data_IF_936794640821
#
_entry.id   IF_936794640821
#
_cell.length_a   1.000
_cell.length_b   1.000
_cell.length_c   1.000
_cell.angle_alpha   90.00
_cell.angle_beta   90.00
_cell.angle_gamma   90.00
#
_symmetry.space_group_name_H-M   'P 1'
#
loop_
_entity.id
_entity.type
_entity.pdbx_description
1 polymer ?
#
# COMPACT_ATOMS: atom_id res chain seq x y z
N UNK A 1 26.56 42.59 -61.62
CA UNK A 1 27.66 43.02 -61.04
C UNK A 1 28.90 41.96 -61.33
N UNK A 2 29.40 42.47 -62.14
CA UNK A 2 30.51 41.88 -62.78
C UNK A 2 32.00 41.74 -62.11
N UNK A 3 32.93 40.89 -62.42
CA UNK A 3 34.47 40.71 -62.43
C UNK A 3 34.50 39.44 -61.60
N UNK A 4 35.03 38.64 -61.90
CA UNK A 4 36.38 38.15 -62.97
C UNK A 4 37.58 39.07 -61.77
N UNK A 5 38.66 37.87 -61.62
CA UNK A 5 40.01 37.70 -61.91
C UNK A 5 40.56 36.60 -61.03
N UNK A 6 41.04 35.62 -62.32
CA UNK A 6 42.24 34.74 -62.11
C UNK A 6 43.35 35.08 -61.61
N UNK A 7 44.06 34.73 -61.23
CA UNK A 7 45.43 34.55 -60.63
C UNK A 7 46.01 32.65 -60.20
N UNK A 8 46.76 32.58 -61.39
CA UNK A 8 48.06 31.52 -60.96
C UNK A 8 49.56 32.33 -61.29
N UNK A 9 50.56 31.92 -60.48
CA UNK A 9 51.32 32.07 -61.00
C UNK A 9 52.19 30.88 -61.43
N UNK A 10 52.68 30.80 -62.38
CA UNK A 10 53.81 29.99 -62.87
C UNK A 10 55.18 29.10 -62.34
N UNK A 11 55.53 28.08 -62.40
CA UNK A 11 56.90 27.62 -62.78
C UNK A 11 57.91 28.23 -61.97
N UNK A 12 58.60 26.79 -61.41
CA UNK A 12 59.72 26.90 -61.37
C UNK A 12 60.44 25.77 -62.02
N UNK A 13 61.10 25.35 -62.82
CA UNK A 13 61.84 24.66 -63.67
C UNK A 13 62.62 24.16 -63.18
N UNK A 14 63.13 22.61 -63.05
CA UNK A 14 64.68 22.07 -62.88
C UNK A 14 64.68 20.93 -63.29
N UNK A 15 65.78 20.93 -64.22
CA UNK A 15 66.66 19.78 -64.38
C UNK A 15 66.04 18.41 -65.25
N UNK A 16 66.38 18.47 -66.59
CA UNK A 16 66.47 17.23 -67.46
C UNK A 16 67.59 16.59 -66.90
N UNK A 17 67.16 15.12 -66.58
CA UNK A 17 68.00 13.92 -67.15
C UNK A 17 67.59 13.28 -67.59
N UNK A 18 68.22 12.66 -68.79
CA UNK A 18 67.59 12.11 -70.03
C UNK A 18 67.72 10.58 -69.28
N UNK A 19 67.44 10.26 -68.96
CA UNK A 19 67.07 8.33 -68.97
C UNK A 19 66.38 7.66 -69.40
N UNK A 20 66.34 7.11 -70.55
CA UNK A 20 65.65 6.78 -71.36
C UNK A 20 65.25 4.99 -70.76
N UNK A 21 64.35 4.58 -69.83
CA UNK A 21 64.32 3.93 -69.26
C UNK A 21 62.91 3.94 -70.15
N UNK A 22 63.06 2.62 -71.35
CA UNK A 22 61.44 2.20 -71.87
C UNK A 22 60.67 1.70 -70.86
N UNK A 23 59.29 2.57 -70.79
CA UNK A 23 58.32 1.73 -70.47
C UNK A 23 57.95 0.49 -71.04
N UNK A 24 58.55 -0.29 -70.44
CA UNK A 24 56.97 -1.88 -70.97
C UNK A 24 55.65 -1.26 -71.38
N UNK A 25 55.02 -1.15 -71.73
CA UNK A 25 53.54 -1.54 -72.13
C UNK A 25 52.99 -1.66 -70.67
N UNK A 26 52.70 -1.36 -69.91
CA UNK A 26 51.95 -1.78 -68.80
C UNK A 26 50.93 -2.38 -69.22
N UNK A 27 50.49 -3.55 -69.06
CA UNK A 27 49.78 -4.95 -69.22
C UNK A 27 48.38 -4.36 -68.91
N UNK A 28 47.14 -3.80 -68.94
CA UNK A 28 46.44 -3.45 -68.41
C UNK A 28 45.44 -4.41 -68.76
N UNK A 29 44.87 -4.83 -66.92
CA UNK A 29 44.30 -6.30 -66.40
C UNK A 29 43.39 -6.40 -67.59
N UNK A 30 43.28 -7.24 -68.41
CA UNK A 30 41.84 -7.67 -69.00
C UNK A 30 40.74 -8.62 -68.31
N UNK A 31 40.07 -7.87 -67.32
CA UNK A 31 39.25 -9.01 -66.72
C UNK A 31 38.01 -9.93 -67.83
N UNK A 32 38.06 -11.31 -67.55
CA UNK A 32 37.31 -12.51 -68.45
C UNK A 32 35.78 -12.12 -67.85
N UNK A 33 34.92 -12.66 -68.97
CA UNK A 33 34.13 -12.75 -67.81
C UNK A 33 33.57 -13.53 -66.84
N UNK A 34 34.26 -14.66 -67.09
CA UNK A 34 34.33 -15.61 -65.88
C UNK A 34 34.67 -15.06 -64.20
N UNK A 35 36.07 -14.00 -64.47
CA UNK A 35 36.11 -13.39 -63.48
C UNK A 35 35.14 -12.26 -62.74
N UNK A 36 34.61 -11.99 -63.59
CA UNK A 36 33.55 -11.28 -63.36
C UNK A 36 32.43 -11.65 -62.72
N UNK A 37 32.10 -12.73 -63.20
CA UNK A 37 30.73 -13.53 -62.28
C UNK A 37 31.77 -14.18 -61.19
N UNK A 38 32.35 -14.25 -61.39
CA UNK A 38 33.46 -14.78 -59.55
C UNK A 38 33.03 -13.67 -58.77
N UNK A 39 33.63 -12.59 -59.17
CA UNK A 39 33.68 -11.30 -58.16
C UNK A 39 31.87 -10.57 -57.67
N UNK A 40 30.96 -11.22 -58.41
CA UNK A 40 29.72 -10.95 -58.70
C UNK A 40 29.16 -11.56 -57.23
N UNK A 41 29.55 -12.73 -57.64
CA UNK A 41 28.87 -14.02 -56.80
C UNK A 41 30.13 -13.98 -54.80
N UNK A 42 30.89 -13.61 -55.02
CA UNK A 42 31.41 -13.18 -54.06
C UNK A 42 30.70 -11.79 -53.26
N UNK A 43 30.87 -11.10 -53.86
CA UNK A 43 30.35 -9.99 -53.85
C UNK A 43 28.69 -9.84 -52.72
N UNK A 44 28.06 -10.76 -53.54
CA UNK A 44 26.50 -11.60 -53.44
C UNK A 44 26.52 -12.32 -52.36
N UNK A 45 27.61 -13.16 -51.99
CA UNK A 45 27.46 -14.02 -51.11
C UNK A 45 27.66 -13.08 -49.30
N UNK A 46 29.15 -11.71 -50.12
CA UNK A 46 28.80 -11.26 -48.95
C UNK A 46 28.09 -10.16 -48.32
N UNK A 47 27.42 -9.90 -49.18
CA UNK A 47 26.33 -9.39 -48.87
C UNK A 47 25.08 -9.74 -48.54
N UNK A 48 24.38 -10.91 -48.91
CA UNK A 48 23.32 -11.94 -48.31
C UNK A 48 24.03 -12.34 -46.70
N UNK A 49 25.54 -11.97 -46.42
CA UNK A 49 25.76 -12.58 -44.96
C UNK A 49 25.27 -11.29 -44.67
N UNK A 50 25.92 -10.33 -44.78
CA UNK A 50 26.00 -9.16 -44.14
C UNK A 50 24.25 -8.73 -43.64
N UNK A 51 23.53 -8.81 -45.01
CA UNK A 51 21.89 -8.89 -44.67
C UNK A 51 21.26 -10.09 -43.44
N UNK A 52 21.69 -11.08 -43.49
CA UNK A 52 21.42 -11.77 -42.51
C UNK A 52 22.03 -11.56 -41.35
N UNK A 53 23.26 -11.34 -41.19
CA UNK A 53 23.76 -10.76 -39.56
C UNK A 53 23.03 -9.89 -39.39
N UNK A 54 22.79 -9.03 -40.28
CA UNK A 54 22.07 -7.71 -39.64
C UNK A 54 20.40 -8.38 -39.44
N UNK A 55 19.81 -8.85 -39.74
CA UNK A 55 18.29 -9.27 -39.63
C UNK A 55 18.62 -10.46 -38.32
N UNK A 56 19.49 -11.25 -37.97
CA UNK A 56 19.83 -11.93 -36.67
C UNK A 56 20.00 -10.86 -35.42
N UNK A 57 20.95 -9.83 -35.99
CA UNK A 57 20.96 -8.75 -34.70
C UNK A 57 19.76 -8.04 -34.49
N UNK A 58 19.27 -7.74 -35.19
CA UNK A 58 17.84 -6.74 -35.21
C UNK A 58 17.00 -7.92 -34.71
N UNK A 59 16.64 -8.95 -34.80
CA UNK A 59 15.91 -9.84 -34.22
C UNK A 59 16.39 -10.16 -32.59
N UNK A 60 17.70 -10.11 -32.12
CA UNK A 60 17.99 -10.57 -30.86
C UNK A 60 17.77 -9.06 -30.37
N UNK A 61 18.02 -7.78 -30.80
CA UNK A 61 18.04 -6.88 -29.81
C UNK A 61 16.23 -6.71 -29.91
N UNK A 62 15.43 -7.31 -30.60
CA UNK A 62 13.69 -6.82 -30.36
C UNK A 62 13.41 -7.90 -29.34
N UNK A 63 14.06 -8.95 -29.35
CA UNK A 63 13.41 -9.91 -28.15
C UNK A 63 14.23 -9.38 -26.55
N UNK A 64 15.33 -9.05 -26.55
CA UNK A 64 15.87 -8.14 -25.55
C UNK A 64 15.27 -7.43 -25.10
N UNK A 65 14.46 -6.05 -26.17
CA UNK A 65 14.04 -5.27 -25.62
C UNK A 65 11.71 -5.37 -25.36
N UNK A 66 12.09 -6.40 -25.93
CA UNK A 66 10.29 -7.36 -25.59
C UNK A 66 10.31 -8.14 -24.47
N UNK A 67 11.70 -8.50 -23.67
CA UNK A 67 11.97 -9.31 -23.04
C UNK A 67 12.15 -8.59 -21.43
N UNK A 68 12.62 -7.16 -22.09
CA UNK A 68 12.91 -6.30 -21.01
C UNK A 68 11.92 -5.71 -20.69
N UNK A 69 10.81 -5.15 -21.67
CA UNK A 69 9.56 -4.10 -21.20
C UNK A 69 8.46 -5.23 -20.48
N UNK A 70 8.33 -6.77 -20.80
CA UNK A 70 7.52 -7.45 -20.51
C UNK A 70 8.00 -7.77 -18.59
N UNK A 71 9.23 -7.80 -18.55
CA UNK A 71 9.89 -7.62 -16.81
C UNK A 71 9.06 -6.44 -16.31
N UNK A 72 9.44 -5.10 -16.65
CA UNK A 72 8.66 -4.05 -15.91
C UNK A 72 7.59 -4.41 -15.76
N UNK A 73 6.87 -4.51 -16.79
CA UNK A 73 5.10 -4.96 -16.94
C UNK A 73 4.65 -5.50 -15.58
N UNK A 74 5.48 -6.65 -15.29
CA UNK A 74 5.45 -7.62 -14.22
C UNK A 74 5.43 -7.11 -13.03
N UNK A 75 6.67 -6.92 -13.05
CA UNK A 75 7.80 -6.11 -11.73
C UNK A 75 6.20 -4.53 -11.69
N UNK A 76 5.98 -3.96 -12.13
CA UNK A 76 4.66 -3.06 -12.01
C UNK A 76 3.19 -3.59 -11.61
N UNK A 77 2.94 -4.78 -12.19
CA UNK A 77 1.38 -5.77 -11.89
C UNK A 77 1.61 -6.19 -10.13
N UNK A 78 2.76 -7.07 -9.98
CA UNK A 78 3.07 -7.34 -8.87
C UNK A 78 3.45 -6.04 -7.72
N UNK A 79 3.73 -4.87 -7.84
CA UNK A 79 3.52 -3.82 -7.21
C UNK A 79 2.15 -3.11 -6.73
N UNK A 80 1.76 -2.99 -8.13
CA UNK A 80 0.25 -2.45 -7.97
C UNK A 80 -0.98 -3.57 -6.75
N UNK A 81 -0.82 -5.22 -7.38
CA UNK A 81 -1.11 -6.08 -6.71
C UNK A 81 -1.12 -6.16 -5.41
N UNK A 82 0.12 -5.73 -4.84
CA UNK A 82 0.30 -5.80 -3.56
C UNK A 82 -0.33 -4.51 -2.71
N UNK A 83 -0.19 -3.25 -3.55
CA UNK A 83 -0.98 -2.13 -3.04
C UNK A 83 -2.60 -2.32 -2.95
N UNK A 84 -3.64 -3.30 -4.15
CA UNK A 84 -4.72 -3.31 -4.08
C UNK A 84 -4.95 -4.51 -2.84
N UNK A 85 -3.92 -5.29 -2.33
CA UNK A 85 -4.18 -6.35 -1.52
C UNK A 85 -4.31 -5.16 -0.22
N UNK A 86 -3.32 -4.64 0.15
CA UNK A 86 -2.95 -3.15 1.43
C UNK A 86 -4.36 -3.20 1.46
N UNK A 87 -4.87 -2.45 0.31
CA UNK A 87 -5.84 -1.33 0.50
C UNK A 87 -7.30 -1.82 0.91
N UNK A 88 -7.30 -2.90 0.41
CA UNK A 88 -8.41 -3.95 0.49
C UNK A 88 -8.29 -4.57 1.98
N UNK A 89 -7.19 -4.87 2.52
CA UNK A 89 -6.83 -5.51 4.20
C UNK A 89 -7.47 -3.85 4.87
N UNK A 90 -7.35 -2.57 4.61
CA UNK A 90 -7.39 -1.56 5.23
C UNK A 90 -8.98 -1.39 5.76
N UNK A 91 -9.90 -1.21 4.05
CA UNK A 91 -10.99 -1.64 3.77
C UNK A 91 -12.12 -2.10 4.68
N UNK A 92 -11.36 -3.48 5.15
CA UNK A 92 -11.93 -4.37 6.00
C UNK A 92 -12.03 -4.43 7.28
N UNK A 93 -11.07 -4.00 7.89
CA UNK A 93 -10.81 -3.33 9.21
C UNK A 93 -11.06 -2.42 9.71
N UNK A 94 -11.56 -1.32 8.33
CA UNK A 94 -12.05 0.21 8.90
C UNK A 94 -13.93 -0.47 9.07
N UNK A 95 -14.30 -1.29 8.13
CA UNK A 95 -15.31 -2.11 8.29
C UNK A 95 -15.75 -2.29 9.96
N UNK A 96 -15.10 -3.46 10.02
CA UNK A 96 -14.96 -3.84 11.40
C UNK A 96 -14.99 -2.95 12.55
N UNK A 97 -14.12 -1.92 12.35
CA UNK A 97 -14.52 -0.75 13.28
C UNK A 97 -15.70 0.30 13.12
N UNK A 98 -16.22 0.11 11.92
CA UNK A 98 -17.33 0.97 12.01
C UNK A 98 -18.34 0.20 12.49
N UNK A 99 -18.45 -1.31 12.09
CA UNK A 99 -19.41 -1.98 12.79
C UNK A 99 -19.36 -2.21 14.21
N UNK A 100 -18.49 -2.10 14.87
CA UNK A 100 -17.89 -2.07 16.61
C UNK A 100 -18.25 -0.56 16.92
N UNK A 101 -17.88 0.45 15.96
CA UNK A 101 -18.50 1.88 16.88
C UNK A 101 -19.73 1.90 16.55
N UNK A 102 -20.53 1.61 15.48
CA UNK A 102 -22.02 1.42 15.72
C UNK A 102 -22.68 0.61 16.52
N UNK A 103 -22.00 -0.14 17.14
CA UNK A 103 -22.22 -1.30 18.54
C UNK A 103 -22.46 -0.58 19.58
N UNK A 104 -21.45 -0.12 19.71
CA UNK A 104 -20.69 0.83 20.97
C UNK A 104 -21.96 2.27 21.16
N UNK A 105 -21.67 3.05 19.88
CA UNK A 105 -22.64 4.10 19.60
C UNK A 105 -24.48 3.43 20.15
N UNK A 106 -24.76 2.63 20.00
CA UNK A 106 -26.29 2.48 20.21
C UNK A 106 -26.33 2.08 21.29
N UNK A 107 -25.46 1.33 22.34
CA UNK A 107 -24.88 1.02 23.40
C UNK A 107 -25.67 2.13 24.14
N UNK A 108 -24.27 3.12 23.97
CA UNK A 108 -24.10 4.22 24.82
C UNK A 108 -25.35 5.07 24.57
N UNK A 109 -25.87 5.30 23.42
CA UNK A 109 -27.36 6.35 23.43
C UNK A 109 -28.29 5.69 24.73
N UNK A 110 -28.42 4.21 24.22
CA UNK A 110 -29.29 3.57 25.25
C UNK A 110 -29.30 3.73 26.78
N UNK A 111 -27.56 3.64 27.19
CA UNK A 111 -27.31 4.37 28.14
C UNK A 111 -27.49 5.75 29.05
N UNK A 112 -26.98 6.75 27.83
CA UNK A 112 -27.71 8.19 28.20
C UNK A 112 -29.19 8.38 28.49
N UNK A 113 -29.74 7.79 27.50
CA UNK A 113 -31.27 7.82 28.00
C UNK A 113 -31.52 7.52 29.23
N UNK A 114 -31.28 6.10 29.32
CA UNK A 114 -31.47 5.75 31.02
C UNK A 114 -30.37 6.99 31.95
N UNK A 115 -29.77 7.60 31.51
CA UNK A 115 -28.78 8.32 32.74
C UNK A 115 -29.52 9.68 32.19
N UNK A 116 -30.38 10.26 31.00
CA UNK A 116 -30.95 11.50 31.60
C UNK A 116 -32.63 11.45 31.56
N UNK A 117 -33.08 10.04 31.87
CA UNK A 117 -34.29 9.99 32.73
C UNK A 117 -34.58 10.77 33.95
N UNK A 118 -35.93 11.33 33.95
CA UNK A 118 -35.53 11.89 35.54
C UNK A 118 -35.17 13.61 35.31
N UNK A 119 -34.51 13.89 34.76
CA UNK A 119 -33.58 15.66 34.49
C UNK A 119 -34.81 15.87 33.74
N UNK A 120 -34.39 17.71 34.43
CA UNK A 120 -35.27 18.64 33.74
C UNK A 120 -35.34 19.16 32.49
N UNK A 121 -36.40 19.96 31.57
CA UNK A 121 -36.48 19.90 30.44
C UNK A 121 -35.26 20.86 29.88
N UNK A 122 -35.21 21.86 30.58
CA UNK A 122 -34.04 22.76 30.11
C UNK A 122 -32.61 22.09 30.12
N UNK A 123 -32.04 21.00 30.80
CA UNK A 123 -30.98 19.64 30.81
C UNK A 123 -31.02 19.58 29.66
N UNK A 124 -32.52 18.43 29.01
CA UNK A 124 -32.51 17.69 28.24
C UNK A 124 -32.10 18.44 26.91
N UNK A 125 -32.39 20.05 26.74
CA UNK A 125 -32.43 20.74 25.50
C UNK A 125 -30.95 21.53 25.86
N UNK A 126 -29.94 21.34 26.39
CA UNK A 126 -28.49 21.11 27.12
C UNK A 126 -28.17 20.10 26.25
N UNK A 127 -28.20 19.17 27.02
CA UNK A 127 -27.58 18.19 26.42
C UNK A 127 -27.74 17.42 24.49
N UNK A 128 -29.20 17.89 24.22
CA UNK A 128 -29.31 18.17 22.87
C UNK A 128 -28.31 18.30 21.75
N UNK A 129 -27.48 19.57 21.91
CA UNK A 129 -26.90 19.84 21.42
C UNK A 129 -25.57 19.47 21.71
N UNK A 130 -24.92 18.56 22.56
CA UNK A 130 -23.74 17.67 22.75
C UNK A 130 -23.31 16.79 21.93
N UNK A 131 -22.28 16.25 21.73
CA UNK A 131 -21.63 14.81 21.54
C UNK A 131 -22.35 13.68 22.42
N UNK A 132 -21.92 12.53 22.14
CA UNK A 132 -22.41 11.69 23.01
C UNK A 132 -21.16 11.72 24.04
N UNK A 133 -19.94 11.63 24.18
CA UNK A 133 -18.87 11.64 24.71
C UNK A 133 -18.97 12.61 25.68
N UNK A 134 -19.10 14.29 25.33
CA UNK A 134 -19.44 15.53 26.01
C UNK A 134 -21.11 14.67 27.13
N UNK A 135 -21.98 14.43 26.62
CA UNK A 135 -23.06 14.12 27.58
C UNK A 135 -22.83 12.97 28.33
N UNK A 136 -22.24 12.05 28.18
CA UNK A 136 -21.78 11.10 28.95
C UNK A 136 -20.66 11.89 30.30
N UNK A 137 -19.68 12.69 29.80
CA UNK A 137 -19.01 13.33 30.89
C UNK A 137 -20.11 14.12 32.13
N UNK A 138 -20.47 15.39 31.27
CA UNK A 138 -21.64 15.80 31.72
C UNK A 138 -22.56 15.37 32.75
N UNK A 139 -23.30 14.41 32.65
CA UNK A 139 -24.24 13.10 33.13
C UNK A 139 -23.67 12.93 34.49
N UNK A 140 -22.34 11.83 33.87
CA UNK A 140 -21.78 11.17 35.78
C UNK A 140 -21.25 12.84 36.29
N UNK A 141 -20.73 14.04 36.21
CA UNK A 141 -20.38 14.90 36.85
C UNK A 141 -22.05 15.35 37.67
N UNK A 142 -22.98 15.81 37.00
CA UNK A 142 -23.71 16.63 37.38
C UNK A 142 -25.35 15.76 37.84
N UNK A 143 -25.42 14.40 37.72
CA UNK A 143 -26.58 13.52 37.44
C UNK A 143 -27.11 13.78 38.82
N UNK A 144 -25.91 13.86 40.14
CA UNK A 144 -26.67 13.36 41.47
C UNK A 144 -26.91 14.82 41.90
N UNK A 145 -26.68 15.69 41.54
CA UNK A 145 -27.62 17.56 42.05
C UNK A 145 -29.09 16.85 41.81
N UNK A 146 -29.80 16.11 40.75
CA UNK A 146 -30.99 16.00 39.97
C UNK A 146 -32.22 14.82 40.32
N UNK A 147 -30.82 13.97 41.13
CA UNK A 147 -31.40 12.57 41.20
C UNK A 147 -31.67 12.99 43.10
N UNK A 148 -33.02 13.48 43.30
CA UNK A 148 -33.61 13.02 44.84
C UNK A 148 -33.34 11.93 45.43
N UNK A 149 -32.56 11.54 45.77
CA UNK A 149 -32.19 10.35 46.66
C UNK A 149 -33.64 10.28 47.44
N UNK A 150 -34.29 9.19 47.07
CA UNK A 150 -35.49 8.73 48.10
C UNK A 150 -34.80 7.83 49.47
N UNK A 151 -34.23 9.00 49.88
CA UNK A 151 -34.51 8.91 51.68
C UNK A 151 -35.54 9.82 51.66
N UNK A 152 -36.59 8.66 52.56
CA UNK A 152 -38.03 8.95 52.68
C UNK A 152 -37.31 9.82 54.28
N UNK A 153 -37.46 11.29 54.27
CA UNK A 153 -37.90 12.05 55.47
C UNK A 153 -38.99 12.14 55.29
N UNK A 154 -39.18 11.10 57.01
CA UNK A 154 -40.59 11.52 57.96
C UNK A 154 -39.70 11.13 59.20
N UNK A 155 -39.96 12.16 60.41
CA UNK A 155 -39.68 11.66 61.41
C UNK A 155 -40.49 11.56 62.12
N UNK A 156 -41.18 10.20 62.13
CA UNK A 156 -41.86 9.84 63.15
C UNK A 156 -41.91 8.57 63.20
N UNK A 157 -42.26 7.87 64.69
CA UNK A 157 -42.26 6.37 65.06
C UNK A 157 -43.13 6.29 65.80
N UNK A 158 -44.35 5.81 65.48
CA UNK A 158 -44.88 4.90 66.18
C UNK A 158 -45.68 3.54 65.47
N UNK A 159 -45.06 2.08 66.40
CA UNK A 159 -45.71 0.78 66.29
C UNK A 159 -45.69 0.07 65.37
N UNK A 160 -44.89 -0.75 65.45
CA UNK A 160 -45.00 -1.91 64.78
C UNK A 160 -46.18 -2.55 65.97
N UNK A 161 -47.08 -3.82 65.07
CA UNK A 161 -48.08 -4.45 65.29
C UNK A 161 -46.76 -5.98 65.82
N UNK A 162 -47.38 -6.33 67.15
CA UNK A 162 -46.64 -7.80 67.53
C UNK A 162 -46.74 -8.75 66.99
N UNK A 163 -45.48 -9.80 66.58
CA UNK A 163 -45.81 -11.00 66.16
C UNK A 163 -44.98 -11.59 65.13
N UNK A 164 -43.46 -11.45 65.41
CA UNK A 164 -42.47 -12.91 64.89
C UNK A 164 -41.35 -12.62 66.02
N UNK A 165 -40.90 -13.35 66.18
CA UNK A 165 -39.74 -12.80 67.07
C UNK A 165 -38.72 -12.75 66.15
N UNK A 166 -37.41 -11.94 66.46
CA UNK A 166 -36.20 -12.25 65.75
C UNK A 166 -35.70 -13.17 65.21
N UNK A 167 -35.37 -13.64 63.87
CA UNK A 167 -34.44 -14.70 63.32
C UNK A 167 -32.70 -14.54 63.86
N UNK A 168 -32.56 -15.44 64.26
CA UNK A 168 -30.64 -14.94 65.03
C UNK A 168 -30.10 -14.71 63.57
N UNK A 169 -28.99 -13.78 63.91
CA UNK A 169 -28.36 -13.17 62.66
C UNK A 169 -27.18 -14.38 62.05
N UNK A 170 -27.17 -14.61 61.28
CA UNK A 170 -26.22 -15.66 60.01
C UNK A 170 -25.16 -15.76 60.78
N UNK A 171 -24.69 -17.03 61.49
CA UNK A 171 -23.55 -17.44 61.55
C UNK A 171 -22.53 -17.10 61.20
N UNK A 172 -21.59 -16.51 61.41
CA UNK A 172 -20.25 -16.12 60.35
C UNK A 172 -19.99 -17.30 59.45
N UNK A 173 -19.79 -16.98 58.14
CA UNK A 173 -19.52 -17.74 56.88
C UNK A 173 -17.86 -18.46 57.53
N UNK A 174 -18.01 -19.18 57.57
CA UNK A 174 -16.56 -19.82 57.55
C UNK A 174 -15.73 -19.53 56.78
N UNK A 175 -14.65 -18.50 56.75
CA UNK A 175 -13.79 -18.59 55.64
C UNK A 175 -13.11 -19.57 55.52
N UNK A 176 -13.52 -20.90 54.87
CA UNK A 176 -12.80 -22.23 54.15
C UNK A 176 -12.20 -21.10 53.79
N UNK A 177 -10.56 -21.39 53.89
CA UNK A 177 -9.68 -20.35 53.65
C UNK A 177 -9.33 -21.39 52.21
N UNK A 178 -8.42 -21.28 51.20
CA UNK A 178 -8.33 -21.60 49.98
C UNK A 178 -7.59 -23.00 50.19
N UNK A 179 -6.84 -23.16 51.09
CA UNK A 179 -6.10 -24.75 51.31
C UNK A 179 -7.01 -25.61 51.85
N UNK A 180 -8.20 -25.49 52.94
CA UNK A 180 -9.07 -26.39 52.64
C UNK A 180 -9.61 -26.53 51.54
N UNK A 181 -10.27 -26.04 51.22
CA UNK A 181 -10.95 -25.83 49.77
C UNK A 181 -10.00 -27.19 48.54
N UNK A 182 -9.14 -27.05 49.03
CA UNK A 182 -7.83 -27.60 47.89
C UNK A 182 -7.92 -29.06 48.46
N UNK A 183 -8.01 -29.03 49.89
CA UNK A 183 -8.09 -30.35 50.69
C UNK A 183 -9.12 -31.68 50.04
N UNK A 184 -10.10 -30.41 50.50
CA UNK A 184 -11.52 -31.67 49.51
C UNK A 184 -11.37 -31.20 48.35
N UNK A 185 -10.92 -30.79 47.10
CA UNK A 185 -10.94 -31.66 45.87
C UNK A 185 -10.23 -32.40 46.02
N UNK A 186 -9.22 -33.19 46.85
CA UNK A 186 -8.21 -34.18 46.65
C UNK A 186 -8.17 -35.72 47.50
N UNK A 187 -9.45 -35.97 47.27
CA UNK A 187 -10.09 -37.40 47.52
C UNK A 187 -10.60 -38.06 46.21
N UNK A 188 -9.39 -38.85 45.31
CA UNK A 188 -9.74 -39.65 44.68
C UNK A 188 -10.98 -40.38 45.11
N UNK A 189 -12.20 -40.44 44.53
CA UNK A 189 -12.65 -41.64 44.53
C UNK A 189 -12.61 -42.97 43.76
N UNK A 190 -12.45 -43.82 45.02
CA UNK A 190 -11.58 -45.29 45.09
C UNK A 190 -12.78 -45.79 44.67
#
# INVERSE_FOLDING_TARGET
MSDNATSTPTADAAGADADKQTAEPAEQPTFTQADLDRILADRLGRQEKKLRRQFEEEAEKKTEEDLADAAEWQTLAEKRQKQITKMEQRVTELEQQAETADKYGKALDTYVQQLADGLPESILTLLGGMDQAAKLEWLTANRAQFVKDETPETPDKPQVPNGVPPTPPPADPKTVTDEERRAQAYFPRL
#
